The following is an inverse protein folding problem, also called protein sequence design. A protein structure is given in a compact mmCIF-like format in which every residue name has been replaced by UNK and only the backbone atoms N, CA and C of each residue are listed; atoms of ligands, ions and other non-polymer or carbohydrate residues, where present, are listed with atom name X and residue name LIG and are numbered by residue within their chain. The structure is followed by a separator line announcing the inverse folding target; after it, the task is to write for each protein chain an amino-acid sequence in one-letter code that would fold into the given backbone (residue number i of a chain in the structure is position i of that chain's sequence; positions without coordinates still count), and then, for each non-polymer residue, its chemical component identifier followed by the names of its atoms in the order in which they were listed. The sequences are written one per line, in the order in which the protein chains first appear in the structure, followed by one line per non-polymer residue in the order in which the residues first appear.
data_IF_409353559329
#
_entry.id   IF_409353559329
#
_cell.length_a   1.000
_cell.length_b   1.000
_cell.length_c   1.000
_cell.angle_alpha   90.00
_cell.angle_beta   90.00
_cell.angle_gamma   90.00
#
_symmetry.space_group_name_H-M   'P 1'
#
loop_
_entity.id
_entity.type
_entity.pdbx_description
1 polymer ?
#
# COMPACT_ATOMS: atom_id res chain seq x y z
N UNK A 1 22.09 -2.48 -8.67
CA UNK A 1 20.70 -1.50 -8.56
C UNK A 1 21.03 -0.69 -7.33
N UNK A 2 20.92 0.48 -7.41
CA UNK A 2 20.87 1.29 -5.98
C UNK A 2 20.04 1.23 -4.92
N UNK A 3 19.93 0.45 -3.81
CA UNK A 3 19.29 0.19 -3.16
C UNK A 3 18.77 1.16 -2.67
N UNK A 4 16.88 1.58 -2.11
CA UNK A 4 16.78 2.81 -1.21
C UNK A 4 16.29 2.24 -0.22
N UNK A 5 16.77 3.34 1.16
CA UNK A 5 16.13 3.02 2.85
C UNK A 5 14.77 3.20 2.59
N UNK A 6 14.05 3.07 3.40
CA UNK A 6 11.92 2.85 3.65
C UNK A 6 12.38 4.27 4.37
N UNK A 7 13.03 4.63 4.67
CA UNK A 7 13.18 6.59 5.22
C UNK A 7 13.26 7.39 4.32
N UNK A 8 14.19 7.25 3.36
CA UNK A 8 13.67 8.10 2.14
C UNK A 8 12.97 7.63 0.87
N UNK A 9 11.94 6.97 1.16
CA UNK A 9 10.83 6.18 0.44
C UNK A 9 9.58 6.96 1.25
N UNK A 10 9.44 7.12 2.24
CA UNK A 10 8.45 7.77 3.32
C UNK A 10 8.96 9.58 2.99
N UNK A 11 10.33 9.94 2.96
CA UNK A 11 10.59 11.57 2.52
C UNK A 11 10.14 11.70 1.56
N UNK A 12 10.02 10.56 0.50
CA UNK A 12 9.88 11.16 -1.56
C UNK A 12 8.57 11.08 -1.26
N UNK A 13 7.63 10.12 -0.39
CA UNK A 13 6.10 10.07 -0.65
C UNK A 13 5.63 11.58 -0.12
N UNK A 14 6.15 12.21 1.04
CA UNK A 14 5.61 13.63 1.76
C UNK A 14 6.07 14.53 1.09
N UNK A 15 7.13 14.30 0.56
CA UNK A 15 7.47 15.70 -0.55
C UNK A 15 6.64 15.60 -2.27
N UNK A 16 5.65 14.53 -2.42
CA UNK A 16 5.11 14.65 -3.53
C UNK A 16 5.47 13.97 -4.62
N UNK A 17 6.99 13.47 -4.46
CA UNK A 17 7.69 12.44 -5.47
C UNK A 17 7.03 11.53 -6.08
N UNK A 18 6.46 10.45 -4.89
CA UNK A 18 4.82 9.88 -4.83
C UNK A 18 3.76 10.20 -4.72
N UNK A 19 2.82 9.89 -5.86
CA UNK A 19 1.57 10.26 -5.99
C UNK A 19 0.51 10.14 -4.55
N UNK A 20 1.17 9.72 -3.55
CA UNK A 20 0.21 9.63 -2.30
C UNK A 20 -0.05 7.89 -2.03
N UNK A 21 -0.07 7.11 -3.36
CA UNK A 21 -0.29 6.15 -3.25
C UNK A 21 1.27 5.32 -3.57
N UNK A 22 1.93 4.23 -2.55
CA UNK A 22 3.07 3.35 -3.03
C UNK A 22 2.72 2.12 -3.18
N UNK A 23 2.70 1.42 -3.82
CA UNK A 23 2.73 -0.26 -4.15
C UNK A 23 4.62 -0.97 -3.70
N UNK A 24 4.30 -1.49 -2.93
CA UNK A 24 5.91 -2.34 -2.59
C UNK A 24 5.13 -3.54 -2.87
N UNK A 25 5.80 -4.18 -4.23
CA UNK A 25 6.12 -5.42 -4.91
C UNK A 25 7.04 -6.19 -3.89
N UNK A 26 6.53 -7.09 -3.02
CA UNK A 26 6.93 -8.37 -2.48
C UNK A 26 7.24 -9.66 -3.34
N UNK A 27 8.43 -10.48 -3.40
CA UNK A 27 8.57 -11.96 -3.68
C UNK A 27 7.31 -12.75 -3.33
N UNK A 28 7.13 -12.79 -2.20
CA UNK A 28 5.87 -13.96 -1.51
C UNK A 28 4.93 -12.80 -1.08
N UNK A 29 3.48 -13.09 -0.84
CA UNK A 29 2.49 -12.27 -0.08
C UNK A 29 2.90 -11.84 1.06
N UNK A 30 3.21 -10.96 1.57
CA UNK A 30 2.91 -10.31 3.08
C UNK A 30 2.99 -10.61 3.98
N UNK A 31 3.66 -11.04 4.96
CA UNK A 31 3.15 -11.49 5.96
C UNK A 31 3.12 -10.58 7.30
N UNK A 32 2.27 -10.65 8.28
CA UNK A 32 1.74 -10.05 9.54
C UNK A 32 2.65 -9.54 10.19
N UNK A 33 4.08 -10.18 10.40
CA UNK A 33 5.60 -9.74 10.99
C UNK A 33 5.98 -9.00 9.73
N UNK A 34 6.61 -8.84 8.58
CA UNK A 34 6.44 -7.64 7.86
C UNK A 34 6.29 -6.72 7.53
N UNK A 35 4.33 -6.53 8.19
CA UNK A 35 3.86 -5.34 8.11
C UNK A 35 4.03 -4.82 9.27
N UNK A 36 4.01 -5.68 10.18
CA UNK A 36 4.16 -4.68 11.77
C UNK A 36 5.76 -4.13 11.91
N UNK A 37 6.76 -4.85 11.56
CA UNK A 37 8.11 -4.27 10.98
C UNK A 37 7.69 -2.68 9.78
N UNK A 38 7.05 -2.72 9.60
CA UNK A 38 7.12 -1.79 8.39
C UNK A 38 6.61 -0.57 9.35
N UNK A 39 5.16 -0.76 9.78
CA UNK A 39 4.51 -0.22 10.99
C UNK A 39 5.34 0.31 11.64
N UNK A 40 6.64 -0.21 12.47
CA UNK A 40 7.35 0.47 13.68
C UNK A 40 8.21 1.12 12.87
N UNK A 41 8.61 1.12 11.63
CA UNK A 41 9.58 2.06 10.89
C UNK A 41 8.60 3.09 10.52
N UNK A 42 8.04 3.15 10.28
CA UNK A 42 6.51 4.19 9.89
C UNK A 42 6.40 5.00 10.45
N UNK A 43 5.94 4.64 11.77
CA UNK A 43 5.50 5.51 13.22
C UNK A 43 6.77 6.38 13.81
N UNK A 44 8.09 6.14 13.32
CA UNK A 44 8.73 7.21 13.36
C UNK A 44 8.77 8.89 12.33
N UNK A 45 8.32 8.10 10.99
CA UNK A 45 7.89 9.17 10.52
C UNK A 45 7.07 10.16 9.77
N UNK A 46 5.82 9.37 10.41
CA UNK A 46 4.18 10.06 10.16
C UNK A 46 3.51 9.56 11.78
N UNK A 47 2.74 10.58 11.96
CA UNK A 47 1.67 10.99 13.14
C UNK A 47 1.02 9.74 13.48
N UNK A 48 0.20 9.41 12.42
CA UNK A 48 -0.28 8.43 12.70
C UNK A 48 0.09 7.64 11.70
N UNK A 49 -0.45 5.85 11.91
CA UNK A 49 0.06 4.82 10.92
C UNK A 49 -0.88 3.67 11.24
N UNK A 50 -1.51 3.43 10.45
CA UNK A 50 -2.78 2.38 10.64
C UNK A 50 -2.80 1.34 9.57
N UNK A 51 -3.16 -0.14 10.07
CA UNK A 51 -2.84 -0.68 9.23
C UNK A 51 -4.08 -1.29 8.86
N UNK A 52 -4.44 -1.88 7.24
CA UNK A 52 -5.51 -1.86 6.84
C UNK A 52 -5.61 -3.10 6.53
N UNK A 53 -6.14 -4.50 7.11
CA UNK A 53 -6.23 -5.46 6.46
C UNK A 53 -7.52 -6.22 5.75
N UNK A 54 -7.36 -5.74 4.06
CA UNK A 54 -8.15 -6.25 3.11
C UNK A 54 -9.09 -7.81 3.22
N UNK A 55 -7.88 -8.79 3.78
CA UNK A 55 -8.36 -10.17 4.01
C UNK A 55 -9.24 -10.37 5.34
N UNK A 56 -9.61 -9.60 5.81
CA UNK A 56 -10.74 -9.51 7.13
C UNK A 56 -12.02 -9.49 6.67
N UNK A 57 -13.35 -10.08 7.30
CA UNK A 57 -14.64 -9.77 7.35
C UNK A 57 -14.59 -8.58 7.77
N UNK A 58 -15.23 -7.44 6.83
CA UNK A 58 -15.92 -6.31 7.21
C UNK A 58 -14.45 -5.39 7.51
N UNK A 59 -13.79 -5.79 6.65
CA UNK A 59 -12.54 -4.56 6.56
C UNK A 59 -12.87 -3.33 5.86
N UNK A 60 -13.90 -3.52 4.79
CA UNK A 60 -14.23 -1.81 4.74
C UNK A 60 -14.52 -1.19 5.81
N UNK A 61 -15.66 -1.80 6.89
CA UNK A 61 -16.20 -0.92 7.78
C UNK A 61 -15.50 -0.48 8.93
N UNK A 62 -13.63 -1.12 8.91
CA UNK A 62 -12.69 -0.70 9.77
C UNK A 62 -12.03 0.40 8.98
N UNK A 63 -11.80 0.66 7.59
CA UNK A 63 -11.10 1.95 7.23
C UNK A 63 -10.49 2.92 8.17
N UNK A 64 -9.58 2.90 8.54
CA UNK A 64 -8.81 4.31 9.36
C UNK A 64 -8.95 5.60 8.69
N UNK A 65 -9.82 6.25 8.56
CA UNK A 65 -10.03 7.33 7.84
C UNK A 65 -8.87 8.56 7.93
N UNK A 66 -8.91 8.86 9.54
CA UNK A 66 -8.26 9.66 10.38
C UNK A 66 -6.28 9.32 10.05
N UNK A 67 -5.88 8.17 9.91
CA UNK A 67 -4.60 8.16 9.74
C UNK A 67 -3.81 8.75 8.77
N UNK A 68 -2.15 9.40 9.42
CA UNK A 68 -1.82 9.99 7.96
C UNK A 68 -1.36 9.12 6.80
N UNK A 69 -0.94 7.78 7.42
CA UNK A 69 -0.40 6.60 6.86
C UNK A 69 -0.94 5.68 6.85
N UNK A 70 -1.67 4.99 5.63
CA UNK A 70 -2.27 3.46 5.97
C UNK A 70 -1.30 2.32 5.41
N UNK A 71 -1.23 1.55 5.90
CA UNK A 71 -0.43 0.18 5.48
C UNK A 71 -1.68 -0.64 4.92
N UNK A 72 -1.54 -0.97 3.74
CA UNK A 72 -2.61 -2.07 3.31
C UNK A 72 -1.85 -3.24 3.17
N UNK A 73 -2.90 -4.48 3.25
CA UNK A 73 -2.10 -5.93 2.90
C UNK A 73 -3.57 -6.71 3.12
N UNK A 74 -3.27 -7.66 2.28
CA UNK A 74 -4.83 -8.45 1.94
C UNK A 74 -5.39 -8.69 1.01
N UNK A 75 -4.81 -8.09 0.04
CA UNK A 75 -5.09 -7.64 -1.07
C UNK A 75 -5.41 -8.94 -2.22
N UNK A 76 -4.25 -9.61 -1.89
CA UNK A 76 -3.76 -11.17 -2.60
C UNK A 76 -5.26 -12.04 -2.74
N UNK A 77 -6.31 -11.68 -1.46
CA UNK A 77 -7.46 -12.48 -0.99
C UNK A 77 -8.80 -12.13 -2.05
N UNK A 78 -8.62 -10.93 -2.55
CA UNK A 78 -9.38 -9.95 -3.41
C UNK A 78 -9.41 -10.22 -4.77
N UNK A 79 -10.80 -10.91 -5.25
CA UNK A 79 -10.87 -10.23 -6.66
C UNK A 79 -10.66 -8.79 -7.77
N UNK A 80 -9.98 -8.93 -8.67
CA UNK A 80 -10.05 -7.25 -8.53
C UNK A 80 -11.08 -6.81 -9.59
N UNK A 81 -12.21 -7.75 -9.47
CA UNK A 81 -13.54 -7.15 -10.11
C UNK A 81 -14.07 -7.05 -8.53
N UNK A 82 -14.08 -7.59 -7.58
CA UNK A 82 -14.96 -7.82 -5.93
C UNK A 82 -15.21 -6.12 -6.06
N UNK A 83 -16.85 -6.42 -5.33
CA UNK A 83 -17.07 -4.95 -4.86
C UNK A 83 -16.54 -4.20 -4.00
N UNK A 84 -15.78 -5.22 -2.93
CA UNK A 84 -14.52 -5.18 -1.78
C UNK A 84 -13.49 -4.43 -2.25
N UNK A 85 -13.21 -4.69 -3.48
CA UNK A 85 -11.54 -4.39 -4.02
C UNK A 85 -11.70 -2.92 -4.73
N UNK A 86 -13.06 -2.29 -5.35
CA UNK A 86 -13.66 -1.19 -5.93
C UNK A 86 -14.06 -0.57 -5.00
N UNK A 87 -14.39 -0.40 -3.65
CA UNK A 87 -15.02 0.38 -2.59
C UNK A 87 -13.10 0.54 -2.14
N UNK A 88 -12.63 -0.49 -1.77
CA UNK A 88 -11.64 -0.03 -1.47
C UNK A 88 -10.32 0.84 -1.70
N UNK A 89 -10.27 0.84 -3.47
CA UNK A 89 -8.98 1.16 -4.24
C UNK A 89 -10.18 2.77 -4.19
N UNK A 90 -11.09 3.06 -4.15
CA UNK A 90 -11.91 4.38 -4.26
C UNK A 90 -11.17 5.32 -2.73
N UNK A 91 -11.66 4.39 -1.74
CA UNK A 91 -11.07 5.00 -0.61
C UNK A 91 -9.87 5.27 -0.20
N UNK A 92 -8.55 4.88 -1.45
CA UNK A 92 -7.53 4.76 -0.93
C UNK A 92 -7.12 6.05 -2.35
N UNK A 93 -7.73 6.10 -2.88
CA UNK A 93 -8.34 7.37 -4.24
C UNK A 93 -8.11 8.71 -3.76
N UNK A 94 -9.33 8.17 -2.22
CA UNK A 94 -10.09 10.09 -2.14
C UNK A 94 -8.95 10.33 -1.07
N UNK A 95 -8.38 9.47 -0.33
CA UNK A 95 -7.04 9.47 0.52
C UNK A 95 -5.93 10.25 -0.08
N UNK A 96 -5.62 9.78 -1.56
CA UNK A 96 -4.13 10.06 -2.43
C UNK A 96 -4.55 12.12 -2.65
N UNK A 97 -5.91 12.21 -2.79
CA UNK A 97 -6.67 13.42 -3.38
C UNK A 97 -6.95 14.07 -2.10
N UNK A 98 -6.82 13.60 -1.08
CA UNK A 98 -6.74 14.56 0.45
C UNK A 98 -5.52 14.85 1.11
N UNK A 99 -4.26 14.35 0.17
CA UNK A 99 -2.89 14.69 1.12
C UNK A 99 -2.57 13.40 1.74
N UNK A 100 -3.09 12.20 2.32
CA UNK A 100 -2.86 11.66 3.11
C UNK A 100 -2.17 10.20 2.12
N UNK A 101 -1.54 9.29 2.60
CA UNK A 101 -0.24 8.52 2.21
C UNK A 101 -0.98 6.92 2.19
N UNK A 102 -0.78 6.43 1.37
CA UNK A 102 -1.24 4.72 1.51
C UNK A 102 0.05 3.91 0.86
N UNK A 103 0.31 3.00 1.37
CA UNK A 103 1.23 2.01 0.93
C UNK A 103 0.66 0.81 0.98
N UNK A 104 0.69 0.15 0.18
CA UNK A 104 -0.18 -1.38 -0.74
C UNK A 104 1.12 -2.24 -0.59
N UNK A 105 1.26 -2.91 0.51
CA UNK A 105 2.22 -4.61 0.67
C UNK A 105 1.28 -5.74 0.04
N UNK A 106 1.72 -6.41 -1.75
CA UNK A 106 1.46 -7.29 -1.98
C UNK A 106 2.37 -7.80 -3.03
N UNK A 107 2.10 -9.00 -3.37
CA UNK A 107 2.89 -10.03 -4.18
C UNK A 107 2.82 -9.68 -5.45
N UNK A 108 3.98 -9.92 -6.34
CA UNK A 108 3.98 -9.46 -8.21
C UNK A 108 2.61 -10.11 -8.60
N UNK A 109 2.34 -11.47 -8.38
CA UNK A 109 1.29 -11.80 -8.96
C UNK A 109 -0.29 -11.16 -8.99
N UNK A 110 -0.44 -10.32 -7.47
CA UNK A 110 -1.42 -9.70 -7.12
C UNK A 110 -1.47 -8.45 -7.68
N UNK A 111 -0.31 -7.80 -7.27
CA UNK A 111 0.02 -6.42 -8.19
C UNK A 111 -0.46 -6.55 -9.48
N UNK A 112 -0.28 -7.62 -10.62
CA UNK A 112 -0.13 -7.60 -11.58
C UNK A 112 -1.65 -7.77 -12.10
N UNK A 113 -2.67 -8.71 -11.09
CA UNK A 113 -3.60 -8.54 -10.86
C UNK A 113 -4.96 -7.43 -10.78
N UNK A 114 -4.14 -6.52 -10.07
CA UNK A 114 -4.93 -5.43 -9.87
C UNK A 114 -4.41 -4.04 -10.40
N UNK A 115 -3.25 -4.12 -10.56
CA UNK A 115 -2.90 -3.01 -10.93
C UNK A 115 -2.17 -2.70 -12.12
N UNK A 116 -1.89 -3.51 -12.71
CA UNK A 116 -1.55 -3.74 -14.22
C UNK A 116 -2.15 -4.07 -15.39
N UNK A 117 -3.49 -4.43 -15.25
CA UNK A 117 -4.42 -4.92 -16.50
C UNK A 117 -4.97 -3.47 -17.06
N UNK A 118 -4.76 -3.26 -18.19
CA UNK A 118 -5.24 -1.94 -18.86
C UNK A 118 -6.96 -1.58 -18.99
N UNK A 119 -7.61 -2.92 -18.93
CA UNK A 119 -9.28 -3.52 -19.09
C UNK A 119 -9.75 -2.76 -17.33
N UNK A 120 -9.01 -2.87 -16.60
CA UNK A 120 -9.86 -3.03 -15.07
C UNK A 120 -9.78 -0.89 -14.18
N UNK A 121 -10.50 -0.95 -13.70
CA UNK A 121 -10.71 0.46 -13.39
C UNK A 121 -9.06 0.19 -11.82
N UNK A 122 -8.60 1.61 -12.04
CA UNK A 122 -7.17 1.90 -11.52
C UNK A 122 -6.45 1.15 -11.60
N UNK A 123 -6.23 0.85 -13.13
CA UNK A 123 -4.56 0.57 -13.80
C UNK A 123 -4.22 2.06 -13.69
N UNK A 124 -2.83 1.47 -13.34
CA UNK A 124 -1.85 2.67 -12.50
C UNK A 124 -2.05 3.52 -11.77
N UNK A 125 -2.84 3.32 -11.25
CA UNK A 125 -3.39 4.00 -9.41
C UNK A 125 -2.00 4.42 -8.46
N UNK A 126 -1.33 4.13 -8.18
CA UNK A 126 0.12 3.87 -7.20
C UNK A 126 0.95 4.12 -8.18
N UNK A 127 1.89 4.62 -7.48
CA UNK A 127 3.64 4.31 -8.42
C UNK A 127 4.09 2.89 -7.40
N UNK A 128 4.52 2.15 -7.91
CA UNK A 128 5.21 0.78 -7.44
C UNK A 128 6.99 0.99 -7.66
N UNK A 129 7.34 0.06 -6.62
CA UNK A 129 8.74 -0.30 -6.14
C UNK A 129 8.50 -1.54 -5.88
N UNK A 130 10.00 -2.29 -6.50
CA UNK A 130 10.48 -3.76 -5.78
C UNK A 130 10.73 -3.47 -4.54
N UNK A 131 10.04 -5.17 -3.41
CA UNK A 131 11.03 -4.77 -2.19
C UNK A 131 12.66 -4.77 -2.60
N UNK A 132 13.02 -5.58 -3.26
CA UNK A 132 14.94 -5.97 -3.25
C UNK A 132 15.34 -4.32 -3.93
N UNK A 133 14.56 -3.40 -3.76
CA UNK A 133 15.30 -2.10 -4.62
C UNK A 133 14.92 -1.49 -2.58
N UNK A 134 14.71 -2.23 -1.96
CA UNK A 134 14.79 -1.58 -0.45
C UNK A 134 15.65 -2.27 0.06
N UNK A 135 16.77 -1.49 0.90
CA UNK A 135 17.78 -1.61 1.31
C UNK A 135 17.99 -1.99 3.04
N UNK A 136 16.67 -1.73 3.94
CA UNK A 136 16.32 -2.16 5.05
C UNK A 136 14.75 -2.61 5.12
N UNK A 137 14.34 -3.38 4.24
CA UNK A 137 12.97 -3.69 4.30
C UNK A 137 12.60 -4.33 5.28
N UNK A 138 13.76 -5.32 5.99
CA UNK A 138 13.17 -6.01 7.24
C UNK A 138 14.23 -5.90 7.97
#
# INVERSE_FOLDING_TARGET
MNSVPLTRLFELMQAGVYSGCLAVITDEVPTEEMISSLSGKARQHYRTVNLWNLSSEGSLNAFPVDAELILVFGLERQLPDSPVTYQARTKLDVRRNSGLFSMICLDEASFRCHFSNSEEPFYNFCDSIYQKSISDWI
#
